data_IF_432869023663
#
_entry.id   IF_432869023663
#
_cell.length_a   1.000
_cell.length_b   1.000
_cell.length_c   1.000
_cell.angle_alpha   90.00
_cell.angle_beta   90.00
_cell.angle_gamma   90.00
#
_symmetry.space_group_name_H-M   'P 1'
#
loop_
_entity.id
_entity.type
_entity.pdbx_description
1 polymer ?
#
# COMPACT_ATOMS: atom_id res chain seq x y z
N UNK A 1 2.12 -5.66 4.94
CA UNK A 1 0.56 -6.02 4.98
C UNK A 1 0.20 -7.24 5.09
N UNK A 2 -0.48 -7.53 6.49
CA UNK A 2 -0.73 -8.42 7.28
C UNK A 2 -1.91 -9.21 6.96
N UNK A 3 -2.57 -8.59 6.04
CA UNK A 3 -3.92 -8.62 5.55
C UNK A 3 -4.12 -8.88 4.42
N UNK A 4 -3.01 -9.18 3.14
CA UNK A 4 -3.46 -8.82 2.45
C UNK A 4 -3.15 -10.05 1.15
N UNK A 5 -3.94 -10.49 0.03
CA UNK A 5 -4.23 -11.75 -0.59
C UNK A 5 -4.13 -11.12 -2.08
N UNK A 6 -3.64 -12.08 -2.52
CA UNK A 6 -2.70 -12.27 -3.89
C UNK A 6 -3.72 -12.02 -4.97
N UNK A 7 -5.11 -12.82 -4.61
CA UNK A 7 -6.45 -13.02 -5.33
C UNK A 7 -7.15 -12.35 -4.97
N UNK A 8 -8.02 -11.63 -4.14
CA UNK A 8 -8.95 -11.34 -4.42
C UNK A 8 -9.12 -10.02 -4.96
N UNK A 9 -8.47 -9.66 -5.95
CA UNK A 9 -8.75 -8.45 -6.60
C UNK A 9 -9.01 -7.13 -6.34
N UNK A 10 -7.94 -6.90 -5.08
CA UNK A 10 -7.91 -5.48 -4.41
C UNK A 10 -6.53 -5.11 -3.90
N UNK A 11 -6.49 -4.28 -4.18
CA UNK A 11 -5.45 -3.41 -3.94
C UNK A 11 -5.08 -2.78 -2.29
N UNK A 12 -4.37 -3.38 -1.42
CA UNK A 12 -4.19 -2.99 -0.45
C UNK A 12 -3.75 -1.70 0.21
N UNK A 13 -4.42 -0.71 0.36
CA UNK A 13 -4.27 0.99 0.71
C UNK A 13 -3.44 1.14 1.99
N UNK A 14 -2.77 1.76 2.57
CA UNK A 14 -2.57 1.71 3.69
C UNK A 14 -2.18 3.65 3.55
N UNK A 15 -3.09 4.18 4.47
CA UNK A 15 -2.67 6.04 4.27
C UNK A 15 -1.95 5.90 6.01
N UNK A 16 -1.45 6.78 6.20
CA UNK A 16 -0.51 7.54 7.31
C UNK A 16 -0.81 8.95 7.49
N UNK A 17 -2.03 9.23 8.50
CA UNK A 17 -1.81 10.67 8.66
C UNK A 17 -1.02 11.09 8.97
N UNK A 18 -1.17 12.89 8.75
CA UNK A 18 0.13 13.89 9.55
C UNK A 18 0.48 13.23 10.83
N UNK A 19 2.15 12.66 11.30
CA UNK A 19 2.16 12.40 12.74
C UNK A 19 4.05 12.88 12.31
N UNK A 20 4.45 13.33 14.00
CA UNK A 20 5.26 14.06 14.08
C UNK A 20 6.58 12.64 13.75
N UNK A 21 7.62 12.82 13.13
CA UNK A 21 8.62 11.70 12.74
C UNK A 21 9.28 10.96 13.78
N UNK A 22 9.18 11.76 15.04
CA UNK A 22 9.65 10.91 16.09
C UNK A 22 8.55 10.07 16.71
N UNK A 23 7.05 10.37 16.71
CA UNK A 23 6.22 9.54 16.99
C UNK A 23 6.35 8.20 15.91
N UNK A 24 6.67 8.43 14.51
CA UNK A 24 6.78 6.99 13.52
C UNK A 24 7.85 6.33 13.69
N UNK A 25 8.95 7.06 14.36
CA UNK A 25 10.28 6.99 14.49
C UNK A 25 10.01 5.39 16.00
N UNK A 26 9.79 5.94 17.00
CA UNK A 26 9.46 5.22 18.64
C UNK A 26 8.20 4.03 17.96
N UNK A 27 7.27 4.49 16.69
CA UNK A 27 6.41 2.94 16.73
C UNK A 27 6.94 2.29 15.11
N UNK A 28 8.45 2.39 14.82
CA UNK A 28 8.82 1.59 13.76
C UNK A 28 8.60 -0.12 14.12
N UNK A 29 8.78 -0.65 15.53
CA UNK A 29 8.43 -1.78 15.57
C UNK A 29 7.25 -2.29 15.26
N UNK A 30 6.01 -1.03 15.35
CA UNK A 30 4.49 -1.68 15.36
C UNK A 30 4.56 -1.75 13.70
N UNK A 31 5.28 -1.26 12.90
CA UNK A 31 4.96 -0.73 11.14
C UNK A 31 5.56 -2.06 10.95
N UNK A 32 6.39 -3.07 11.63
CA UNK A 32 6.71 -4.06 11.04
C UNK A 32 6.46 -5.36 12.00
N UNK A 33 5.74 -5.31 12.74
CA UNK A 33 5.10 -6.41 13.70
C UNK A 33 3.42 -7.05 13.37
N UNK A 34 3.16 -6.51 12.25
CA UNK A 34 1.30 -6.77 11.96
C UNK A 34 0.53 -5.98 12.19
N UNK A 35 0.91 -5.27 13.13
CA UNK A 35 0.21 -4.20 14.32
C UNK A 35 -0.09 -2.94 13.99
N UNK A 36 -0.14 -2.65 12.47
CA UNK A 36 0.31 -0.89 12.13
C UNK A 36 -1.25 -0.39 11.97
N UNK A 37 -2.09 -1.06 12.11
CA UNK A 37 -3.47 -0.87 11.67
C UNK A 37 -4.37 -0.32 12.74
N UNK A 38 -3.59 -0.79 14.52
CA UNK A 38 -3.95 -0.26 15.78
C UNK A 38 -3.76 0.97 15.97
N UNK A 39 -2.99 1.70 15.06
CA UNK A 39 -2.84 2.91 15.55
C UNK A 39 -3.86 3.90 14.66
N UNK A 40 -4.69 4.41 15.21
CA UNK A 40 -5.85 5.50 14.98
C UNK A 40 -5.25 6.43 13.46
N UNK A 41 -4.19 6.75 13.66
CA UNK A 41 -3.37 7.53 12.78
C UNK A 41 -3.38 6.80 11.35
N UNK A 42 -3.29 5.26 11.42
CA UNK A 42 -3.16 4.43 10.15
C UNK A 42 -4.21 4.13 9.82
N UNK A 43 -4.69 4.78 8.36
CA UNK A 43 -5.94 3.83 7.94
C UNK A 43 -5.96 2.77 6.88
N UNK A 44 -6.64 1.78 6.72
CA UNK A 44 -6.65 0.60 5.90
C UNK A 44 -7.31 0.64 5.02
N UNK A 45 -7.94 0.62 3.64
CA UNK A 45 -8.99 0.54 2.76
C UNK A 45 -8.32 -0.63 1.77
N UNK A 46 -9.44 -1.12 1.67
CA UNK A 46 -9.37 -2.22 -0.21
C UNK A 46 -10.13 -1.42 -1.14
N UNK A 47 -9.44 -1.39 -2.30
CA UNK A 47 -9.90 -1.22 -3.56
C UNK A 47 -9.57 -1.61 -4.76
N UNK A 48 -10.37 -1.16 -5.76
CA UNK A 48 -9.98 -1.49 -6.85
C UNK A 48 -9.24 -0.48 -8.01
N UNK A 49 -10.32 0.62 -7.70
CA UNK A 49 -9.37 1.61 -8.14
C UNK A 49 -9.14 2.62 -7.21
N UNK A 50 -7.64 3.39 -7.07
CA UNK A 50 -7.70 4.70 -6.88
C UNK A 50 -7.10 6.13 -7.35
N UNK A 51 -7.68 7.11 -7.24
CA UNK A 51 -7.01 7.99 -7.89
C UNK A 51 -6.25 9.32 -6.77
N UNK A 52 -5.26 9.27 -6.49
CA UNK A 52 -4.61 10.11 -5.81
C UNK A 52 -4.55 11.71 -6.43
N UNK A 53 -4.81 12.44 -6.10
CA UNK A 53 -4.19 13.76 -6.26
C UNK A 53 -3.83 14.86 -5.14
N UNK A 54 -2.64 15.35 -5.12
CA UNK A 54 -2.08 16.23 -4.17
C UNK A 54 -1.94 17.78 -4.24
N UNK A 55 -1.85 18.47 -2.85
CA UNK A 55 -1.81 20.12 -3.40
C UNK A 55 -1.10 20.67 -2.12
N UNK A 56 0.83 20.83 -3.07
CA UNK A 56 1.13 21.04 -4.19
C UNK A 56 1.00 19.49 -4.83
N UNK A 57 1.43 19.42 -5.94
CA UNK A 57 1.60 18.12 -6.38
C UNK A 57 2.98 17.20 -6.10
N UNK A 58 2.92 16.34 -5.53
CA UNK A 58 3.66 15.07 -4.92
C UNK A 58 4.07 14.46 -6.01
N UNK A 59 5.28 13.85 -5.96
CA UNK A 59 6.32 12.63 -5.91
C UNK A 59 4.98 11.59 -5.77
N UNK A 60 5.51 10.50 -6.63
CA UNK A 60 4.80 9.15 -6.41
C UNK A 60 6.57 8.10 -6.38
N UNK A 61 6.38 7.43 -6.25
CA UNK A 61 8.09 6.13 -6.04
C UNK A 61 6.95 4.73 -6.45
N UNK A 62 7.82 4.43 -7.29
CA UNK A 62 6.68 2.70 -8.04
C UNK A 62 8.17 2.22 -8.21
N UNK A 63 8.02 1.19 -7.26
CA UNK A 63 9.26 -0.20 -7.33
C UNK A 63 10.86 0.13 -7.23
N UNK A 64 10.82 1.71 -6.55
CA UNK A 64 12.18 1.87 -6.38
C UNK A 64 12.39 3.00 -7.43
N UNK A 65 11.66 3.68 -8.21
CA UNK A 65 11.74 4.73 -9.48
C UNK A 65 10.76 5.52 -9.09
N UNK A 66 11.15 6.90 -9.58
CA UNK A 66 11.02 8.08 -9.25
C UNK A 66 9.35 8.07 -10.55
N UNK A 67 8.41 8.42 -10.27
CA UNK A 67 7.12 8.36 -11.56
C UNK A 67 6.51 9.27 -11.81
N UNK A 68 7.17 10.89 -12.03
CA UNK A 68 6.52 12.01 -11.96
C UNK A 68 5.67 12.63 -10.82
N UNK A 69 4.55 13.46 -10.76
CA UNK A 69 4.08 14.03 -9.49
C UNK A 69 2.55 13.64 -10.07
N UNK A 70 1.81 13.82 -9.23
CA UNK A 70 0.44 13.76 -9.12
C UNK A 70 -0.15 14.55 -10.18
N UNK A 71 -1.83 14.29 -10.77
CA UNK A 71 -2.70 13.34 -10.29
C UNK A 71 -2.26 11.92 -10.59
N UNK A 72 -2.37 11.35 -9.18
CA UNK A 72 -2.30 9.63 -10.45
C UNK A 72 -3.04 8.62 -9.96
N UNK A 73 -3.88 7.54 -10.73
CA UNK A 73 -4.47 6.63 -11.09
C UNK A 73 -3.60 5.32 -11.03
N UNK A 74 -4.38 4.30 -10.26
CA UNK A 74 -4.01 2.75 -10.00
C UNK A 74 -5.29 2.31 -10.14
N UNK A 75 -4.92 1.41 -11.08
CA UNK A 75 -6.21 0.52 -11.52
C UNK A 75 -5.56 -1.12 -11.21
N UNK A 76 -6.66 -2.04 -10.63
CA UNK A 76 -5.95 -3.84 -10.48
C UNK A 76 -6.26 -4.29 -12.05
N UNK A 77 -5.36 -4.98 -12.80
CA UNK A 77 -5.33 -5.76 -13.93
C UNK A 77 -5.94 -7.32 -13.12
N UNK A 78 -6.64 -7.69 -12.60
CA UNK A 78 -6.79 -9.23 -12.07
C UNK A 78 -6.51 -10.48 -13.31
N UNK A 79 -5.75 -11.20 -12.85
CA UNK A 79 -5.16 -12.65 -14.00
C UNK A 79 -4.38 -11.80 -14.78
N UNK A 80 -3.87 -10.91 -15.00
CA UNK A 80 -2.67 -10.21 -16.31
C UNK A 80 -1.75 -10.85 -16.32
N UNK A 81 -1.45 -11.67 -15.24
CA UNK A 81 0.15 -12.00 -15.31
C UNK A 81 0.20 -13.87 -15.44
N UNK A 82 0.75 -14.73 -15.71
CA UNK A 82 1.11 -16.21 -15.41
C UNK A 82 2.15 -16.11 -14.73
N UNK A 83 2.17 -16.67 -13.72
CA UNK A 83 3.51 -16.79 -12.47
C UNK A 83 3.48 -18.68 -12.41
N UNK A 84 4.54 -18.48 -12.51
CA UNK A 84 5.33 -20.08 -12.23
C UNK A 84 5.25 -20.48 -10.82
N UNK A 85 4.78 -20.94 -9.71
CA UNK A 85 4.76 -21.14 -8.44
C UNK A 85 5.03 -22.27 -7.90
N UNK A 86 5.20 -22.81 -7.05
CA UNK A 86 6.28 -23.93 -6.36
C UNK A 86 4.86 -24.64 -5.78
N UNK A 87 4.99 -26.16 -5.69
CA UNK A 87 4.23 -27.11 -5.89
C UNK A 87 3.46 -26.90 -4.12
N UNK A 88 3.46 -26.12 -3.12
CA UNK A 88 2.77 -25.90 -2.03
C UNK A 88 2.38 -24.53 -2.48
N UNK A 89 2.55 -23.85 -3.26
CA UNK A 89 1.71 -21.93 -3.28
C UNK A 89 -0.20 -22.75 -3.67
N UNK A 90 -0.99 -22.36 -2.71
CA UNK A 90 -1.97 -22.40 -2.75
C UNK A 90 -2.35 -20.83 -2.40
N UNK A 91 -3.75 -21.13 -3.65
CA UNK A 91 -4.95 -19.18 -3.48
C UNK A 91 -5.57 -19.33 -2.61
#
# INVERSE_FOLDING_TARGET
MPAAKIDDGLMDITMIKRMQKLMIMKNFRYLYSGRIYDNPKVMHEQAKKIEIETWPPSRIEIDGEAMGYSPFTFELLPGSIKVVVGPKFVI
#
